data_IF_100989314479
#
_entry.id   IF_100989314479
#
_cell.length_a   1.000
_cell.length_b   1.000
_cell.length_c   1.000
_cell.angle_alpha   90.00
_cell.angle_beta   90.00
_cell.angle_gamma   90.00
#
_symmetry.space_group_name_H-M   'P 1'
#
loop_
_entity.id
_entity.type
_entity.pdbx_description
1 polymer ?
#
# COMPACT_ATOMS: atom_id res chain seq x y z
N UNK A 1 0.87 -40.41 -10.43
CA UNK A 1 1.21 -39.21 -9.80
C UNK A 1 -0.16 -38.30 -10.65
N UNK A 2 -1.35 -38.01 -10.22
CA UNK A 2 -2.52 -37.27 -10.93
C UNK A 2 -2.25 -36.01 -11.67
N UNK A 3 -2.42 -36.04 -12.95
CA UNK A 3 -2.20 -35.35 -13.67
C UNK A 3 -2.46 -33.36 -13.88
N UNK A 4 -3.37 -33.57 -13.34
CA UNK A 4 -3.77 -32.55 -12.75
C UNK A 4 -3.07 -31.60 -11.66
N UNK A 5 -2.33 -32.59 -10.63
CA UNK A 5 -1.82 -31.78 -9.59
C UNK A 5 -0.50 -31.00 -10.31
N UNK A 6 0.08 -31.08 -11.73
CA UNK A 6 1.07 -30.49 -12.44
C UNK A 6 0.79 -29.40 -13.47
N UNK A 7 -0.64 -29.81 -13.64
CA UNK A 7 -1.91 -28.84 -14.68
C UNK A 7 -1.60 -27.22 -13.41
N UNK A 8 -2.47 -27.71 -12.35
CA UNK A 8 -2.68 -26.61 -11.33
C UNK A 8 -1.18 -25.83 -10.89
N UNK A 9 0.28 -26.58 -10.14
CA UNK A 9 0.89 -26.25 -10.44
C UNK A 9 2.06 -25.07 -11.45
N UNK A 10 1.94 -25.71 -12.73
CA UNK A 10 2.04 -24.93 -13.75
C UNK A 10 1.54 -23.27 -13.89
N UNK A 11 -0.15 -23.81 -13.30
CA UNK A 11 -1.15 -22.29 -13.61
C UNK A 11 -0.61 -21.69 -12.48
N UNK A 12 -0.37 -22.09 -11.58
CA UNK A 12 -0.04 -20.96 -10.48
C UNK A 12 1.39 -20.45 -10.90
N UNK A 13 2.45 -21.13 -11.06
CA UNK A 13 4.12 -21.09 -11.34
C UNK A 13 4.06 -19.19 -12.68
N UNK A 14 3.46 -19.42 -13.32
CA UNK A 14 2.65 -18.60 -14.46
C UNK A 14 1.89 -17.42 -13.96
N UNK A 15 1.05 -17.73 -13.07
CA UNK A 15 0.17 -16.56 -12.20
C UNK A 15 1.22 -15.61 -11.46
N UNK A 16 2.48 -16.29 -10.66
CA UNK A 16 3.30 -15.90 -9.61
C UNK A 16 4.23 -15.05 -10.69
N UNK A 17 4.89 -15.69 -11.74
CA UNK A 17 5.52 -14.82 -13.29
C UNK A 17 4.85 -13.51 -13.07
N UNK A 18 3.98 -13.71 -13.52
CA UNK A 18 3.11 -12.15 -14.42
C UNK A 18 2.91 -11.05 -12.77
N UNK A 19 2.65 -11.32 -11.95
CA UNK A 19 2.51 -10.66 -10.46
C UNK A 19 3.99 -10.49 -10.70
N UNK A 20 4.71 -10.90 -10.28
CA UNK A 20 6.36 -10.57 -10.25
C UNK A 20 6.68 -9.43 -11.28
N UNK A 21 6.33 -10.14 -12.28
CA UNK A 21 6.95 -9.51 -13.44
C UNK A 21 6.60 -7.83 -13.24
N UNK A 22 4.89 -7.84 -13.13
CA UNK A 22 3.82 -6.63 -13.09
C UNK A 22 4.47 -5.94 -11.41
N UNK A 23 4.76 -6.05 -10.54
CA UNK A 23 5.11 -5.42 -9.34
C UNK A 23 6.87 -5.24 -9.81
N UNK A 24 7.69 -5.53 -10.55
CA UNK A 24 9.21 -5.20 -10.96
C UNK A 24 8.75 -3.83 -11.86
N UNK A 25 8.03 -4.27 -12.42
CA UNK A 25 7.47 -3.01 -14.00
C UNK A 25 7.24 -2.07 -13.40
N UNK A 26 7.00 -1.65 -11.55
CA UNK A 26 5.88 -0.59 -11.42
C UNK A 26 7.42 -0.06 -10.32
N UNK A 27 7.45 1.56 -10.92
CA UNK A 27 7.85 2.58 -10.65
C UNK A 27 7.39 2.46 -9.03
N UNK A 28 6.42 2.43 -8.13
CA UNK A 28 5.98 2.60 -6.90
C UNK A 28 6.00 1.86 -6.04
N UNK A 29 6.31 0.51 -6.83
CA UNK A 29 6.83 -0.66 -6.03
C UNK A 29 8.50 -0.58 -5.25
N UNK A 30 9.21 -0.01 -6.28
CA UNK A 30 10.48 0.15 -6.11
C UNK A 30 10.85 1.05 -5.24
N UNK A 31 9.94 2.57 -5.27
CA UNK A 31 9.67 3.48 -4.21
C UNK A 31 9.44 3.35 -2.47
N UNK A 32 8.57 2.34 -2.47
CA UNK A 32 7.61 1.47 -1.63
C UNK A 32 8.97 0.76 -1.05
N UNK A 33 9.97 -0.20 -1.51
CA UNK A 33 10.59 -0.67 -1.29
C UNK A 33 11.81 -0.17 -0.66
N UNK A 34 12.30 0.92 -1.61
CA UNK A 34 13.09 2.13 -0.94
C UNK A 34 12.83 2.51 0.44
N UNK A 35 11.72 2.90 0.52
CA UNK A 35 11.07 3.60 1.72
C UNK A 35 11.30 2.68 3.19
N UNK A 36 11.14 1.16 2.95
CA UNK A 36 10.87 0.60 4.17
C UNK A 36 12.23 -0.03 4.34
N UNK A 37 13.13 -0.13 3.51
CA UNK A 37 14.71 -0.60 3.37
C UNK A 37 15.23 0.43 4.22
N UNK A 38 15.11 1.93 3.73
CA UNK A 38 15.76 3.27 4.66
C UNK A 38 14.90 2.88 6.23
N UNK A 39 13.89 3.10 6.38
CA UNK A 39 13.32 2.95 7.64
C UNK A 39 14.08 1.79 8.64
N UNK A 40 14.16 0.76 8.15
CA UNK A 40 14.98 -0.56 8.74
C UNK A 40 16.03 -0.24 9.31
N UNK A 41 17.61 1.08 8.08
CA UNK A 41 18.35 0.96 8.34
C UNK A 41 18.38 2.10 9.55
N UNK A 42 17.67 2.94 9.23
CA UNK A 42 17.35 4.31 10.41
C UNK A 42 17.38 3.17 11.87
N UNK A 43 16.42 2.28 11.58
CA UNK A 43 16.12 1.90 13.08
C UNK A 43 17.44 0.71 13.73
N UNK A 44 18.32 0.49 12.70
CA UNK A 44 19.13 -0.24 13.51
C UNK A 44 20.32 0.04 13.06
N UNK A 45 21.12 1.25 12.59
CA UNK A 45 21.94 2.23 12.86
C UNK A 45 21.94 3.60 13.12
N UNK A 46 20.19 4.00 13.21
CA UNK A 46 20.52 5.31 13.91
C UNK A 46 20.28 6.17 12.55
N UNK A 47 20.01 7.44 12.65
CA UNK A 47 19.53 8.36 11.46
C UNK A 47 20.98 8.82 10.95
N UNK A 48 21.78 8.97 10.12
CA UNK A 48 23.02 10.09 9.32
C UNK A 48 22.14 11.40 10.11
N UNK A 49 22.95 11.68 10.63
CA UNK A 49 23.01 13.50 10.90
C UNK A 49 22.85 14.36 9.86
N UNK A 50 23.76 14.24 9.06
CA UNK A 50 24.14 14.71 7.53
C UNK A 50 23.15 14.13 6.66
N UNK A 51 22.29 13.12 6.20
CA UNK A 51 21.05 13.32 5.15
C UNK A 51 20.05 14.69 5.66
N UNK A 52 19.56 14.70 4.58
CA UNK A 52 18.48 16.03 4.59
C UNK A 52 17.65 15.87 4.91
N UNK A 53 16.22 16.73 5.64
CA UNK A 53 15.34 16.18 6.29
C UNK A 53 14.45 15.59 4.79
N UNK A 54 14.36 14.43 5.08
CA UNK A 54 13.45 13.50 4.16
C UNK A 54 11.94 14.30 3.64
N UNK A 55 11.88 14.09 2.23
CA UNK A 55 10.23 14.72 2.12
C UNK A 55 9.04 14.24 2.92
N UNK A 56 8.46 15.20 3.40
CA UNK A 56 7.25 15.24 4.40
C UNK A 56 7.81 14.86 5.87
N UNK A 57 9.00 14.90 6.42
CA UNK A 57 9.52 14.63 7.87
C UNK A 57 8.94 16.00 8.44
N UNK A 58 9.38 17.03 7.97
CA UNK A 58 9.12 18.43 8.50
C UNK A 58 7.48 18.56 8.38
N UNK A 59 7.02 17.70 7.82
CA UNK A 59 4.92 18.16 7.86
C UNK A 59 4.34 16.90 8.32
N UNK A 60 4.89 15.71 8.78
CA UNK A 60 4.84 14.83 8.84
C UNK A 60 3.85 14.76 10.42
N UNK A 61 2.35 15.12 10.52
CA UNK A 61 1.59 14.72 11.71
C UNK A 61 1.17 13.48 11.93
N UNK A 62 1.80 12.63 13.15
CA UNK A 62 1.34 11.28 12.57
C UNK A 62 0.27 10.51 12.93
N UNK A 63 -0.53 11.83 13.29
CA UNK A 63 -1.82 11.67 13.50
C UNK A 63 -2.91 11.20 12.34
N UNK A 64 -2.44 12.36 11.33
CA UNK A 64 -2.79 11.83 9.92
C UNK A 64 -3.04 10.60 9.16
N UNK A 65 -1.54 10.13 9.29
CA UNK A 65 -1.58 9.06 8.66
C UNK A 65 -2.30 7.73 8.81
N UNK A 66 -2.09 7.82 10.31
CA UNK A 66 -3.41 6.29 11.14
C UNK A 66 -5.11 6.44 10.55
N UNK A 67 -5.36 7.85 10.38
CA UNK A 67 -6.65 8.20 10.26
C UNK A 67 -7.03 7.57 8.90
N UNK A 68 -5.93 8.06 7.89
CA UNK A 68 -5.97 7.93 6.39
C UNK A 68 -6.33 5.79 5.99
N UNK A 69 -5.25 5.54 6.69
CA UNK A 69 -5.16 3.95 6.55
C UNK A 69 -6.76 3.23 6.96
N UNK A 70 -6.99 3.99 8.23
CA UNK A 70 -8.49 3.39 9.02
C UNK A 70 -9.22 3.32 8.01
N UNK A 71 -9.72 4.86 7.43
CA UNK A 71 -10.93 5.19 6.37
C UNK A 71 -10.26 4.46 5.29
N UNK A 72 -9.35 4.26 4.64
CA UNK A 72 -9.08 3.24 3.05
C UNK A 72 -9.11 1.57 3.19
N UNK A 73 -9.19 1.56 4.41
CA UNK A 73 -9.33 -0.22 4.75
C UNK A 73 -10.95 -0.41 5.02
N UNK A 74 -11.81 0.44 5.70
CA UNK A 74 -12.87 0.86 6.17
C UNK A 74 -14.11 0.92 4.53
N UNK A 75 -13.35 1.55 4.19
CA UNK A 75 -14.05 1.92 2.45
C UNK A 75 -13.65 1.17 1.78
N UNK A 76 -12.56 0.15 1.71
CA UNK A 76 -12.64 -1.68 0.82
C UNK A 76 -13.55 -2.37 1.22
N UNK A 77 -14.06 -2.57 3.01
CA UNK A 77 -14.14 -3.39 3.16
C UNK A 77 -16.01 -2.88 2.73
N UNK A 78 -16.29 -1.93 2.70
CA UNK A 78 -17.55 -1.25 3.33
C UNK A 78 -18.10 -2.02 0.85
N UNK A 79 -17.06 -1.40 0.32
CA UNK A 79 -16.92 -1.53 -1.34
C UNK A 79 -17.30 -2.96 -1.50
N UNK A 80 -16.50 -3.89 -0.48
CA UNK A 80 -16.63 -5.49 -0.78
C UNK A 80 -18.34 -6.30 -0.18
N UNK A 81 -19.07 -5.04 0.81
CA UNK A 81 -20.11 -5.85 1.34
C UNK A 81 -20.87 -4.91 0.28
N UNK A 82 -20.80 -4.16 -0.71
CA UNK A 82 -21.88 -3.55 -1.70
C UNK A 82 -22.53 -2.74 -1.26
N UNK A 83 -22.25 -1.79 0.34
CA UNK A 83 -22.72 -0.81 1.03
C UNK A 83 -21.36 0.91 1.01
N UNK A 84 -21.53 1.21 -0.16
CA UNK A 84 -20.63 2.43 -0.71
C UNK A 84 -21.01 3.57 0.60
N UNK A 85 -20.16 4.14 1.65
CA UNK A 85 -20.84 5.02 2.36
C UNK A 85 -20.37 6.45 1.62
N UNK A 86 -22.28 6.63 1.73
CA UNK A 86 -22.56 7.98 0.95
C UNK A 86 -21.85 9.38 1.75
N UNK A 87 -20.76 10.22 1.16
CA UNK A 87 -20.26 10.98 1.68
C UNK A 87 -19.65 11.58 2.53
N UNK A 88 -18.37 11.72 2.05
CA UNK A 88 -17.66 12.44 3.23
C UNK A 88 -17.82 13.75 4.58
N UNK A 89 -17.55 13.51 5.81
CA UNK A 89 -18.16 14.41 6.94
C UNK A 89 -17.82 15.94 5.93
N UNK A 90 -18.69 16.72 5.67
CA UNK A 90 -18.09 18.09 5.38
C UNK A 90 -18.38 18.71 3.71
N UNK A 91 -19.12 17.55 2.81
CA UNK A 91 -20.33 17.81 1.46
C UNK A 91 -21.35 18.99 2.79
N UNK A 92 -21.75 20.14 2.14
CA UNK A 92 -22.70 21.46 1.92
C UNK A 92 -23.35 20.28 1.70
N UNK A 93 -24.95 20.90 1.86
CA UNK A 93 -26.16 20.44 1.95
C UNK A 93 -26.61 20.92 0.13
N UNK A 94 -26.64 19.83 -0.23
CA UNK A 94 -27.23 20.02 -1.48
C UNK A 94 -28.73 21.33 -1.58
N UNK A 95 -28.70 22.20 -2.44
CA UNK A 95 -29.69 23.04 -1.73
C UNK A 95 -30.47 22.51 -2.76
N UNK A 96 -31.97 22.54 -2.20
CA UNK A 96 -32.92 21.75 -3.18
C UNK A 96 -33.50 23.22 -4.14
#
# INVERSE_FOLDING_TARGET
>A
MAPWGRILWSIFLKVEDVIVAQILRSPTFHRGVRRVHRTVEDIRYGRDPSDPLRQGEATADPKRTGNFIKHFIDELRNQARGKPTNSPPGAPPAKK
#
